data_IF_799141257161
#
_entry.id   IF_799141257161
#
_cell.length_a   1.000
_cell.length_b   1.000
_cell.length_c   1.000
_cell.angle_alpha   90.00
_cell.angle_beta   90.00
_cell.angle_gamma   90.00
#
_symmetry.space_group_name_H-M   'P 1'
#
loop_
_entity.id
_entity.type
_entity.pdbx_description
1 polymer ?
#
# COMPACT_ATOMS: atom_id res chain seq x y z
N UNK A 1 -13.75 -4.62 9.54
CA UNK A 1 -13.90 -3.03 9.44
C UNK A 1 -13.61 -2.20 7.94
N UNK A 2 -13.41 -3.30 7.32
CA UNK A 2 -13.42 -2.84 5.64
C UNK A 2 -14.74 -2.74 5.49
N UNK A 3 -15.81 -1.52 5.27
CA UNK A 3 -17.34 -1.29 4.78
C UNK A 3 -17.61 -0.77 3.12
N UNK A 4 -18.77 -1.42 3.13
CA UNK A 4 -18.50 -0.45 2.00
C UNK A 4 -19.35 1.06 2.03
N UNK A 5 -18.71 2.18 1.33
CA UNK A 5 -19.35 3.36 1.63
C UNK A 5 -20.55 3.46 1.80
N UNK A 6 -21.51 2.90 2.07
CA UNK A 6 -23.13 3.12 2.70
C UNK A 6 -23.20 2.59 4.24
N UNK A 7 -22.25 2.03 4.51
CA UNK A 7 -22.03 1.47 5.82
C UNK A 7 -20.95 2.73 6.69
N UNK A 8 -20.32 3.31 6.31
CA UNK A 8 -19.54 3.65 6.83
C UNK A 8 -19.51 4.59 8.37
N UNK A 9 -21.27 4.77 7.98
CA UNK A 9 -21.38 5.55 9.51
C UNK A 9 -22.07 4.32 10.56
N UNK A 10 -21.85 3.24 10.22
CA UNK A 10 -22.36 1.75 11.53
C UNK A 10 -20.67 1.56 12.04
N UNK A 11 -20.49 1.90 13.20
CA UNK A 11 -19.50 1.69 14.00
C UNK A 11 -19.78 0.93 14.53
N UNK A 12 -19.42 -0.78 13.92
CA UNK A 12 -19.51 -2.34 14.77
C UNK A 12 -18.54 -2.43 15.42
N UNK A 13 -17.41 -2.11 15.13
CA UNK A 13 -16.09 -2.28 15.53
C UNK A 13 -15.06 -1.26 15.38
N UNK A 14 -13.95 -0.66 16.08
CA UNK A 14 -13.12 -0.11 15.62
C UNK A 14 -12.37 -0.49 15.75
N UNK A 15 -10.68 -0.50 14.35
CA UNK A 15 -9.51 -1.11 14.51
C UNK A 15 -8.72 0.00 15.96
N UNK A 16 -8.15 -0.93 16.40
CA UNK A 16 -7.08 0.17 17.51
C UNK A 16 -7.93 -0.17 18.71
N UNK A 17 -8.70 -0.56 19.03
CA UNK A 17 -9.20 -0.51 20.32
C UNK A 17 -8.51 -1.51 21.21
N UNK A 18 -7.71 -2.51 20.59
CA UNK A 18 -6.97 -3.54 21.40
C UNK A 18 -5.81 -3.22 21.47
N UNK A 19 -5.06 -2.21 21.02
CA UNK A 19 -3.50 -1.73 21.08
C UNK A 19 -3.33 -0.86 23.00
N UNK A 20 -3.72 -1.49 23.86
CA UNK A 20 -3.49 -0.93 25.20
C UNK A 20 -3.17 0.43 25.39
N UNK A 21 -3.48 1.19 24.02
CA UNK A 21 -2.81 2.93 24.50
C UNK A 21 -1.74 3.17 23.55
N UNK A 22 -1.38 2.12 22.64
CA UNK A 22 -0.20 2.33 21.68
C UNK A 22 -0.98 3.54 20.03
N UNK A 23 0.04 4.35 20.45
CA UNK A 23 -0.73 5.60 19.13
C UNK A 23 -0.60 4.91 17.99
N UNK A 24 0.90 4.15 18.26
CA UNK A 24 1.23 3.53 16.18
C UNK A 24 -0.05 2.50 15.83
N UNK A 25 -0.30 2.48 14.91
CA UNK A 25 -1.02 1.40 14.13
C UNK A 25 -0.54 1.28 12.86
N UNK A 26 -0.33 -0.26 12.58
CA UNK A 26 0.12 -0.67 11.11
C UNK A 26 -1.32 -1.45 10.87
N UNK A 27 -1.80 -0.88 8.87
CA UNK A 27 -2.96 -1.85 8.48
C UNK A 27 -2.45 -2.55 7.37
N UNK A 28 -2.40 -3.65 7.26
CA UNK A 28 -2.25 -3.81 5.61
C UNK A 28 -3.41 -5.11 4.96
N UNK A 29 -3.46 -4.19 3.73
CA UNK A 29 -4.73 -4.56 3.09
C UNK A 29 -4.08 -5.37 1.83
N UNK A 30 -4.43 -6.66 1.68
CA UNK A 30 -4.32 -7.46 0.30
C UNK A 30 -5.02 -7.15 -0.75
N UNK A 31 -5.22 -7.03 -1.93
CA UNK A 31 -6.23 -7.24 -2.62
C UNK A 31 -6.33 -8.77 -3.59
N UNK A 32 -7.21 -9.04 -3.85
CA UNK A 32 -7.76 -10.27 -4.61
C UNK A 32 -6.87 -10.00 -5.78
N UNK A 33 -6.79 -9.12 -6.71
CA UNK A 33 -6.69 -8.40 -7.62
C UNK A 33 -5.95 -7.42 -7.85
N UNK A 34 -5.14 -7.05 -9.35
CA UNK A 34 -4.70 -5.73 -9.18
C UNK A 34 -5.78 -4.96 -9.30
N UNK A 35 -5.30 -3.77 -8.74
CA UNK A 35 -6.16 -2.34 -8.76
C UNK A 35 -5.38 -1.29 -9.11
N UNK A 36 -5.84 0.14 -9.05
CA UNK A 36 -5.40 0.94 -9.02
C UNK A 36 -5.92 1.86 -8.58
N UNK A 37 -5.47 2.46 -7.22
CA UNK A 37 -5.97 3.46 -6.38
C UNK A 37 -5.98 4.50 -6.36
N UNK A 38 -7.23 5.90 -6.45
CA UNK A 38 -7.05 7.02 -6.86
C UNK A 38 -7.17 7.64 -5.62
N UNK A 39 -7.79 7.55 -4.33
CA UNK A 39 -8.04 8.31 -3.62
C UNK A 39 -8.83 7.16 -2.14
N UNK A 40 -8.14 8.14 -1.03
CA UNK A 40 -8.25 7.15 0.18
C UNK A 40 -8.98 7.75 0.89
N UNK A 41 -10.43 7.37 1.89
CA UNK A 41 -11.01 7.68 2.79
C UNK A 41 -11.10 7.46 4.23
N UNK A 42 -10.96 8.25 5.42
CA UNK A 42 -10.00 7.82 6.52
C UNK A 42 -10.99 8.26 7.77
N UNK A 43 -12.08 7.88 8.21
CA UNK A 43 -12.78 8.54 9.13
C UNK A 43 -11.97 7.32 10.71
N UNK A 44 -12.07 8.14 11.76
CA UNK A 44 -11.23 7.94 13.21
C UNK A 44 -12.52 8.75 13.95
N UNK A 45 -12.80 8.27 15.33
CA UNK A 45 -13.23 8.00 16.36
C UNK A 45 -12.63 9.79 17.24
N UNK A 46 -13.52 10.43 17.34
CA UNK A 46 -13.16 11.73 18.28
C UNK A 46 -11.39 11.77 17.78
N UNK A 47 -11.22 12.44 19.17
CA UNK A 47 -9.33 12.55 19.49
C UNK A 47 -8.46 11.72 18.68
N UNK A 48 -8.97 10.51 19.03
CA UNK A 48 -8.51 9.10 18.66
C UNK A 48 -8.06 8.78 17.02
N UNK A 49 -8.49 9.90 16.44
CA UNK A 49 -8.25 9.98 14.99
C UNK A 49 -7.05 9.93 14.48
N UNK A 50 -6.62 9.40 13.50
CA UNK A 50 -5.26 9.23 13.15
C UNK A 50 -5.23 10.80 12.96
N UNK A 51 -3.26 11.32 13.06
CA UNK A 51 -3.43 12.64 12.52
C UNK A 51 -2.74 12.96 10.92
N UNK A 52 -1.68 11.42 10.59
CA UNK A 52 -0.81 11.53 9.66
C UNK A 52 -1.14 10.30 9.01
N UNK A 53 -0.68 9.42 7.94
CA UNK A 53 -0.59 8.35 7.10
C UNK A 53 0.61 8.51 6.15
N UNK A 54 1.03 6.74 6.25
CA UNK A 54 2.04 7.03 5.58
C UNK A 54 1.79 5.54 4.56
N UNK A 55 2.03 5.36 3.17
CA UNK A 55 1.15 4.62 2.54
C UNK A 55 2.71 3.87 1.75
N UNK A 56 2.32 2.83 2.33
CA UNK A 56 3.21 1.61 1.30
C UNK A 56 2.49 0.64 0.22
N UNK A 57 3.13 0.47 -0.62
CA UNK A 57 1.86 -0.59 -1.93
C UNK A 57 3.09 -1.53 -2.19
N UNK A 58 2.46 -2.98 -2.87
CA UNK A 58 3.27 -3.93 -2.99
C UNK A 58 4.51 -4.54 -2.57
N UNK A 59 4.55 -4.13 -1.32
CA UNK A 59 5.24 -4.71 -0.06
C UNK A 59 4.20 -5.26 1.09
N UNK A 60 4.90 -6.70 1.28
CA UNK A 60 5.07 -7.67 2.28
C UNK A 60 5.48 -6.95 3.55
N UNK A 61 6.32 -6.92 3.61
CA UNK A 61 8.13 -6.57 4.68
C UNK A 61 7.52 -5.40 5.30
N UNK A 62 6.44 -4.58 6.06
CA UNK A 62 6.57 -2.94 6.28
C UNK A 62 5.96 -3.43 7.87
N UNK A 63 7.19 -3.26 8.48
CA UNK A 63 6.84 -3.40 10.19
C UNK A 63 7.30 -2.40 10.80
N UNK A 64 6.86 -1.72 11.71
CA UNK A 64 7.95 -0.91 13.04
C UNK A 64 9.03 -0.13 12.48
N UNK A 65 9.69 -1.18 12.50
CA UNK A 65 11.46 -1.10 11.87
C UNK A 65 11.58 -0.46 10.57
N UNK A 66 10.70 -1.10 10.08
CA UNK A 66 10.89 -0.76 8.23
C UNK A 66 10.63 0.39 7.76
N UNK A 67 9.31 0.94 8.85
CA UNK A 67 8.83 2.18 8.45
C UNK A 67 9.59 3.28 8.25
N UNK A 68 10.50 3.41 9.39
CA UNK A 68 11.52 4.60 9.84
C UNK A 68 12.65 4.41 8.68
N UNK A 69 12.79 3.42 8.30
CA UNK A 69 14.16 3.41 7.03
C UNK A 69 13.67 3.28 5.64
N UNK A 70 12.61 2.74 5.76
CA UNK A 70 11.84 2.83 3.78
C UNK A 70 10.90 4.48 3.83
N UNK A 71 11.10 4.61 2.65
CA UNK A 71 10.43 5.83 1.91
C UNK A 71 8.78 5.83 1.54
N UNK A 72 7.98 6.06 2.08
CA UNK A 72 6.54 5.34 1.80
C UNK A 72 5.95 6.16 -0.18
N UNK A 73 5.45 5.72 -0.41
CA UNK A 73 4.81 5.35 -1.61
C UNK A 73 3.99 7.27 -1.79
N UNK A 74 3.53 7.31 -0.67
CA UNK A 74 2.68 8.54 -0.21
C UNK A 74 2.58 8.70 1.35
N UNK A 75 2.26 10.27 1.63
CA UNK A 75 2.25 10.51 3.03
C UNK A 75 1.42 11.71 2.96
N UNK A 76 1.01 11.75 3.72
CA UNK A 76 -0.53 13.20 4.16
C UNK A 76 -0.87 13.17 5.47
N UNK A 77 -1.07 14.31 5.87
CA UNK A 77 -1.74 14.89 6.71
C UNK A 77 -3.35 14.75 6.41
N UNK A 78 -3.82 14.36 7.45
CA UNK A 78 -5.60 14.06 7.89
C UNK A 78 -6.22 15.34 8.57
N UNK A 79 -7.13 15.58 8.22
CA UNK A 79 -7.93 16.81 8.70
C UNK A 79 -8.46 16.46 10.26
N UNK A 80 -8.41 17.81 10.52
CA UNK A 80 -8.60 17.30 12.04
C UNK A 80 -9.92 17.06 12.24
N UNK A 81 -10.61 16.32 13.28
CA UNK A 81 -12.21 16.43 13.59
C UNK A 81 -13.20 17.08 13.49
N UNK A 82 -12.16 18.31 14.21
CA UNK A 82 -12.81 19.54 14.39
C UNK A 82 -13.85 20.34 13.22
N UNK A 83 -12.66 19.60 11.68
CA UNK A 83 -13.40 20.65 10.57
C UNK A 83 -14.21 19.41 9.35
N UNK A 84 -14.43 18.90 10.12
CA UNK A 84 -15.36 18.12 9.71
C UNK A 84 -16.94 18.37 9.85
N UNK A 85 -17.89 18.84 9.09
CA UNK A 85 -19.26 18.98 9.31
C UNK A 85 -19.68 17.67 9.98
N UNK A 86 -20.38 17.83 10.90
CA UNK A 86 -21.07 17.03 12.12
C UNK A 86 -22.31 16.63 11.41
N UNK A 87 -22.35 16.56 9.78
CA UNK A 87 -22.94 15.30 8.83
C UNK A 87 -22.90 14.22 9.26
N UNK A 88 -23.80 13.44 9.78
CA UNK A 88 -23.15 11.87 9.89
C UNK A 88 -22.99 11.10 8.14
N UNK A 89 -21.58 10.57 8.78
CA UNK A 89 -21.13 9.90 7.51
C UNK A 89 -20.26 11.09 6.93
N UNK A 90 -20.11 12.30 7.13
CA UNK A 90 -18.96 13.07 6.36
C UNK A 90 -17.86 12.72 6.26
N UNK A 91 -17.12 12.47 5.13
CA UNK A 91 -15.92 11.52 4.39
C UNK A 91 -14.97 12.13 3.48
N UNK A 92 -14.03 12.50 4.22
CA UNK A 92 -12.73 13.35 3.34
C UNK A 92 -12.30 12.23 2.62
N UNK A 93 -12.38 12.58 1.19
CA UNK A 93 -11.29 11.89 -0.14
C UNK A 93 -10.03 12.39 0.04
N UNK A 94 -8.77 11.70 0.16
CA UNK A 94 -7.43 12.34 0.14
C UNK A 94 -6.67 11.59 -1.20
N UNK A 95 -7.37 12.61 -2.31
CA UNK A 95 -6.36 12.09 -3.57
C UNK A 95 -4.63 11.66 -3.61
N UNK A 96 -4.80 10.52 -4.17
CA UNK A 96 -2.94 9.59 -4.04
C UNK A 96 -2.30 10.52 -5.01
N UNK A 97 -1.29 10.93 -4.72
CA UNK A 97 -0.57 11.63 -5.47
C UNK A 97 1.06 11.54 -4.96
N UNK A 98 2.04 11.39 -6.14
CA UNK A 98 1.44 10.77 -7.51
C UNK A 98 1.49 9.54 -7.75
N UNK A 99 0.22 9.65 -8.95
CA UNK A 99 -0.54 8.28 -9.47
C UNK A 99 -0.03 6.79 -9.77
N UNK A 100 1.61 7.33 -9.93
CA UNK A 100 2.24 6.06 -10.59
C UNK A 100 2.38 4.79 -9.76
N UNK A 101 2.96 4.67 -8.35
CA UNK A 101 2.90 3.89 -7.32
C UNK A 101 1.65 3.00 -7.60
N UNK A 102 0.05 4.13 -7.64
CA UNK A 102 -0.99 3.27 -6.94
C UNK A 102 -1.89 2.67 -8.12
N UNK A 103 -0.67 2.60 -9.65
CA UNK A 103 -2.04 1.61 -10.82
C UNK A 103 -2.11 0.48 -10.92
N UNK A 104 -0.96 -0.24 -10.37
CA UNK A 104 -1.15 -1.79 -10.20
C UNK A 104 -0.87 -2.21 -8.58
N UNK A 105 -1.55 -1.93 -7.73
CA UNK A 105 -1.87 -2.52 -6.51
C UNK A 105 -2.58 -3.64 -5.70
N UNK A 106 -1.52 -4.26 -5.64
CA UNK A 106 -1.66 -5.96 -5.29
C UNK A 106 -1.85 -5.75 -3.72
N UNK A 107 -1.35 -5.27 -2.86
CA UNK A 107 -1.36 -5.21 -1.80
C UNK A 107 -1.15 -3.35 -1.26
N UNK A 108 -1.97 -3.24 -0.12
CA UNK A 108 -1.58 -1.77 0.30
C UNK A 108 -1.22 -1.70 2.19
N UNK A 109 -0.37 -0.92 2.40
CA UNK A 109 0.32 -1.09 4.12
C UNK A 109 -0.28 0.52 4.61
N UNK A 110 -1.09 0.76 5.42
CA UNK A 110 -1.06 2.00 6.20
C UNK A 110 -0.85 1.67 7.03
N UNK A 111 0.38 2.80 7.41
CA UNK A 111 1.21 3.45 8.78
C UNK A 111 1.02 4.55 9.40
N UNK A 112 0.24 4.80 10.30
CA UNK A 112 -0.41 5.58 11.41
C UNK A 112 0.63 6.01 12.32
N UNK A 113 1.81 6.73 12.61
CA UNK A 113 2.39 7.02 13.36
C UNK A 113 1.55 7.80 14.94
N UNK A 114 0.60 8.22 14.79
CA UNK A 114 0.25 8.66 16.01
C UNK A 114 -1.29 9.31 15.71
N UNK A 115 -2.16 10.39 16.46
CA UNK A 115 -3.39 10.35 16.37
C UNK A 115 -3.31 12.34 17.07
N UNK A 116 -4.73 12.78 16.98
CA UNK A 116 -4.91 14.24 17.56
C UNK A 116 -5.01 14.06 18.94
N UNK A 117 -5.35 13.26 19.68
CA UNK A 117 -5.54 13.21 21.25
C UNK A 117 -4.40 12.88 22.09
N UNK A 118 -2.96 12.56 21.64
CA UNK A 118 -2.12 12.86 22.39
C UNK A 118 -1.29 14.12 22.32
N UNK A 119 -1.20 14.76 23.68
CA UNK A 119 -0.79 15.93 23.92
C UNK A 119 0.44 15.46 24.77
N UNK A 120 1.01 16.81 24.55
CA UNK A 120 2.81 16.39 25.06
C UNK A 120 2.27 16.64 26.32
N UNK A 121 2.90 15.25 27.10
CA UNK A 121 2.83 15.33 28.50
C UNK A 121 1.87 14.79 29.13
N UNK A 122 1.11 13.62 28.44
CA UNK A 122 -0.39 13.24 28.79
C UNK A 122 -0.09 11.90 28.69
N UNK A 123 -0.32 10.95 28.47
CA UNK A 123 -0.99 9.67 28.48
C UNK A 123 -1.17 9.22 27.16
N UNK A 124 -0.31 8.36 26.48
CA UNK A 124 -0.32 7.85 25.14
C UNK A 124 -2.21 6.93 24.85
N UNK A 125 -2.64 7.89 24.08
CA UNK A 125 -4.21 7.34 23.75
C UNK A 125 -4.14 6.46 22.09
N UNK A 126 -4.52 5.68 22.55
CA UNK A 126 -4.42 4.88 21.18
C UNK A 126 -5.43 5.09 19.56
N UNK A 127 -4.61 4.82 18.53
CA UNK A 127 -5.40 5.09 17.43
C UNK A 127 -6.63 4.27 17.41
N UNK A 128 -7.96 4.94 16.83
CA UNK A 128 -9.08 4.22 16.88
C UNK A 128 -9.62 4.70 15.11
N UNK A 129 -9.59 3.92 14.88
CA UNK A 129 -10.05 3.86 12.92
C UNK A 129 -11.47 2.91 12.89
N UNK A 130 -12.83 4.19 12.20
CA UNK A 130 -13.95 3.56 12.53
C UNK A 130 -14.21 3.08 10.61
N UNK A 131 -13.58 3.66 9.77
CA UNK A 131 -13.57 3.61 8.55
C UNK A 131 -12.35 3.30 7.70
N UNK A 132 -12.10 2.74 6.82
CA UNK A 132 -10.94 3.05 5.95
C UNK A 132 -11.51 3.23 4.21
N UNK A 133 -11.87 3.54 3.52
CA UNK A 133 -12.45 3.27 2.34
C UNK A 133 -11.42 3.10 0.81
N UNK A 134 -11.49 2.93 0.23
CA UNK A 134 -10.50 2.80 -1.15
C UNK A 134 -11.38 3.09 -2.07
N UNK A 135 -11.00 4.65 -2.84
CA UNK A 135 -11.71 4.99 -4.23
C UNK A 135 -10.51 4.48 -5.22
N UNK A 136 -11.16 3.38 -6.47
CA UNK A 136 -10.40 2.98 -7.44
C UNK A 136 -10.84 2.26 -8.75
N UNK A 137 -9.93 1.38 -9.74
CA UNK A 137 -10.50 0.89 -10.46
C UNK A 137 -9.99 -0.60 -10.37
N UNK A 138 -10.67 -1.60 -10.68
CA UNK A 138 -10.40 -2.71 -11.28
C UNK A 138 -9.50 -2.59 -12.40
N UNK A 139 -7.58 -2.57 -12.30
CA UNK A 139 -6.92 -2.72 -13.71
C UNK A 139 -7.05 -4.06 -14.13
N UNK A 140 -6.97 -3.93 -15.19
CA UNK A 140 -7.28 -5.42 -16.29
C UNK A 140 -6.33 -6.53 -16.29
N UNK A 141 -5.14 -6.27 -15.68
CA UNK A 141 -4.06 -6.78 -15.81
C UNK A 141 -4.19 -8.25 -15.03
N UNK A 142 -4.31 -9.61 -15.67
CA UNK A 142 -4.50 -10.49 -15.37
C UNK A 142 -2.94 -10.69 -15.06
N UNK A 143 -2.54 -11.24 -13.68
CA UNK A 143 -1.22 -11.81 -13.17
C UNK A 143 -1.48 -13.23 -14.36
N UNK A 144 -0.94 -13.69 -15.40
CA UNK A 144 -0.34 -14.93 -15.83
C UNK A 144 0.81 -14.92 -15.30
N UNK A 145 1.02 -16.02 -14.81
CA UNK A 145 2.09 -16.39 -14.05
C UNK A 145 3.41 -16.67 -15.41
N UNK A 146 4.26 -15.95 -15.51
CA UNK A 146 5.44 -15.82 -16.72
C UNK A 146 5.95 -17.12 -16.33
N UNK A 147 5.90 -18.28 -17.09
CA UNK A 147 6.20 -19.78 -17.08
C UNK A 147 7.68 -19.30 -17.82
N UNK A 148 8.98 -18.56 -17.07
CA UNK A 148 9.98 -18.61 -17.68
C UNK A 148 10.57 -20.52 -17.56
N UNK A 149 10.86 -20.59 -18.86
CA UNK A 149 10.95 -21.50 -19.45
C UNK A 149 12.68 -21.56 -19.72
N UNK A 150 13.68 -21.48 -18.41
CA UNK A 150 14.82 -21.43 -18.53
C UNK A 150 15.16 -22.41 -19.39
N UNK A 151 15.25 -22.89 -20.73
CA UNK A 151 16.23 -23.78 -21.51
C UNK A 151 17.70 -23.80 -20.86
N UNK A 152 18.04 -24.40 -20.02
CA UNK A 152 18.97 -24.92 -19.69
C UNK A 152 19.57 -25.92 -20.11
N UNK A 153 19.71 -26.08 -21.36
CA UNK A 153 20.73 -27.36 -22.46
C UNK A 153 21.50 -26.26 -23.50
N UNK A 154 22.40 -26.32 -22.69
CA UNK A 154 23.12 -25.83 -24.40
C UNK A 154 22.88 -26.82 -25.63
N UNK A 155 22.79 -26.08 -26.58
CA UNK A 155 22.38 -26.47 -27.62
C UNK A 155 23.83 -26.21 -28.31
N UNK A 156 24.92 -27.79 -28.28
CA UNK A 156 25.81 -27.49 -28.59
C UNK A 156 26.18 -27.78 -30.40
N UNK A 157 24.91 -27.13 -30.72
CA UNK A 157 24.94 -26.75 -32.37
C UNK A 157 25.04 -25.70 -32.85
N UNK A 158 25.27 -24.51 -31.52
CA UNK A 158 25.13 -23.08 -32.65
C UNK A 158 26.56 -22.23 -31.95
N UNK A 159 27.47 -23.02 -31.56
CA UNK A 159 29.23 -22.81 -31.22
C UNK A 159 29.47 -22.78 -32.90
N UNK A 160 29.27 -22.07 -33.44
CA UNK A 160 30.20 -21.78 -34.67
C UNK A 160 32.08 -21.29 -34.31
N UNK A 161 32.60 -21.87 -34.32
CA UNK A 161 34.22 -21.67 -34.00
C UNK A 161 34.51 -20.60 -34.82
N UNK A 162 35.16 -19.65 -34.48
CA UNK A 162 35.65 -18.70 -35.84
C UNK A 162 37.31 -19.17 -35.51
N UNK A 163 37.36 -19.93 -36.51
CA UNK A 163 38.54 -20.15 -37.12
C UNK A 163 38.62 -21.67 -37.83
N UNK A 164 37.88 -22.56 -38.19
CA UNK A 164 37.75 -23.02 -39.19
C UNK A 164 37.48 -23.33 -40.70
N UNK A 165 37.95 -21.68 -41.37
CA UNK A 165 37.26 -21.79 -42.46
C UNK A 165 38.43 -20.97 -43.18
N UNK A 166 39.75 -21.38 -42.46
CA UNK A 166 40.99 -20.44 -43.34
C UNK A 166 42.22 -21.37 -43.39
N UNK A 167 41.98 -22.86 -43.96
CA UNK A 167 43.23 -23.73 -44.51
C UNK A 167 42.38 -24.15 -45.48
N UNK A 168 42.31 -23.77 -46.99
CA UNK A 168 41.89 -24.95 -47.67
C UNK A 168 41.58 -24.27 -49.17
N UNK A 169 42.32 -23.53 -49.79
CA UNK A 169 42.96 -23.20 -51.24
C UNK A 169 43.90 -22.57 -51.09
N UNK A 170 45.22 -22.89 -51.64
CA UNK A 170 46.24 -22.51 -52.68
C UNK A 170 47.46 -23.44 -53.06
N UNK A 171 46.81 -24.36 -53.93
CA UNK A 171 47.91 -24.47 -54.30
C UNK A 171 48.70 -24.30 -55.44
N UNK A 172 49.95 -24.24 -55.31
CA UNK A 172 51.13 -24.48 -56.74
C UNK A 172 52.13 -25.93 -56.03
#
# INVERSE_FOLDING_TARGET
>A
VLKTYRDRSHAIHDIGEETDGDPDLILYIPFSEAVSIKSVSIMGNGMNCPRSVKLYVNRDDIDFAAVEDLPPACEFDLVHPSHLEEEEGSSIDYPLRPAGPFQNVSSVTFYFPGNFGHEEGEEYVQTCISYIGLKGSRTSVKREAFKATYEKVAQIKDHKNPGAELMGRFGV
#
